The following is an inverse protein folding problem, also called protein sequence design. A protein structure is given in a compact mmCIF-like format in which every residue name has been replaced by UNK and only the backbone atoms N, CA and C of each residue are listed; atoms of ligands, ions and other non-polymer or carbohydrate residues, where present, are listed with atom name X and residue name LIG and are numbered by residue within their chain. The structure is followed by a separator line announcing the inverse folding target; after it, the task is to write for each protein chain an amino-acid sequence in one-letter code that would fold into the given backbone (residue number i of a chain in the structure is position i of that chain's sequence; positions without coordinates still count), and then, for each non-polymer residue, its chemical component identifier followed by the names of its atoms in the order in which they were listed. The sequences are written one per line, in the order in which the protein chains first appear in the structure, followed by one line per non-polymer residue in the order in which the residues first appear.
data_IF_320364884283
#
_entry.id   IF_320364884283
#
_cell.length_a   1.000
_cell.length_b   1.000
_cell.length_c   1.000
_cell.angle_alpha   90.00
_cell.angle_beta   90.00
_cell.angle_gamma   90.00
#
_symmetry.space_group_name_H-M   'P 1'
#
loop_
_entity.id
_entity.type
_entity.pdbx_description
1 polymer ?
#
# COMPACT_ATOMS: atom_id res chain seq x y z
N UNK A 1 9.36 -27.84 6.58
CA UNK A 1 8.98 -27.23 5.42
C UNK A 1 8.79 -26.11 5.87
N UNK A 2 8.93 -24.94 5.25
CA UNK A 2 8.17 -23.65 5.40
C UNK A 2 6.78 -23.57 4.86
N UNK A 3 6.00 -23.25 5.49
CA UNK A 3 4.56 -22.99 4.43
C UNK A 3 4.96 -21.70 3.23
N UNK A 4 4.17 -22.20 1.74
CA UNK A 4 5.01 -21.50 1.41
C UNK A 4 3.91 -20.15 2.11
N UNK A 5 4.79 -18.88 1.76
CA UNK A 5 4.35 -17.45 2.05
C UNK A 5 3.36 -17.24 1.13
N UNK A 6 2.08 -16.42 1.99
CA UNK A 6 0.68 -15.56 1.52
C UNK A 6 0.83 -14.44 0.57
N UNK A 7 1.04 -14.69 -0.79
CA UNK A 7 1.16 -13.44 -1.41
C UNK A 7 -0.15 -12.70 -1.99
N UNK A 8 -0.41 -11.71 -1.34
CA UNK A 8 -1.98 -11.08 -1.74
C UNK A 8 -1.34 -9.58 -2.26
N UNK A 9 -3.03 -9.36 -2.99
CA UNK A 9 -2.66 -8.13 -3.62
C UNK A 9 -1.61 -7.62 -4.50
N UNK A 10 -1.06 -8.08 -5.63
CA UNK A 10 0.32 -7.54 -6.61
C UNK A 10 -0.33 -6.66 -7.09
N UNK A 11 0.74 -5.49 -7.31
CA UNK A 11 0.47 -4.64 -8.20
C UNK A 11 1.91 -4.42 -9.41
N UNK A 12 1.70 -3.81 -10.48
CA UNK A 12 2.60 -3.93 -10.89
C UNK A 12 3.15 -2.79 -11.83
N UNK A 13 4.41 -2.58 -12.52
CA UNK A 13 4.54 -1.10 -13.02
C UNK A 13 5.87 -1.41 -13.88
N UNK A 14 6.53 -1.31 -15.06
CA UNK A 14 7.54 -1.54 -15.88
C UNK A 14 7.91 -3.26 -14.79
N UNK A 15 8.96 -3.61 -14.73
CA UNK A 15 9.24 -4.71 -14.35
C UNK A 15 9.23 -4.79 -12.88
N UNK A 16 9.06 -3.88 -12.31
CA UNK A 16 8.94 -3.82 -10.72
C UNK A 16 7.04 -4.08 -10.27
N UNK A 17 7.31 -5.70 -9.31
CA UNK A 17 5.90 -6.28 -8.27
C UNK A 17 6.14 -5.69 -6.88
N UNK A 18 4.85 -4.99 -6.92
CA UNK A 18 4.92 -4.97 -5.37
C UNK A 18 3.63 -6.08 -4.77
N UNK A 19 3.78 -6.56 -3.79
CA UNK A 19 2.83 -7.28 -3.10
C UNK A 19 2.63 -7.13 -1.43
N UNK A 20 1.41 -8.06 -1.02
CA UNK A 20 2.01 -8.46 0.64
C UNK A 20 2.28 -9.45 0.87
N UNK A 21 3.25 -10.11 1.66
CA UNK A 21 3.36 -11.38 2.30
C UNK A 21 4.38 -11.50 3.34
N UNK A 22 3.87 -12.34 4.69
CA UNK A 22 4.32 -11.89 6.05
C UNK A 22 3.75 -10.51 6.51
N UNK A 23 2.54 -10.16 6.13
CA UNK A 23 2.30 -8.52 6.66
C UNK A 23 3.23 -7.55 6.37
N UNK A 24 3.96 -7.78 5.17
CA UNK A 24 4.90 -6.46 4.83
C UNK A 24 4.76 -6.20 3.19
N UNK A 25 5.49 -5.03 2.76
CA UNK A 25 4.90 -4.99 1.82
C UNK A 25 6.56 -5.10 0.94
N UNK A 26 6.15 -5.99 -0.22
CA UNK A 26 7.64 -6.70 -0.89
C UNK A 26 7.89 -6.37 -2.02
N UNK A 27 8.78 -5.94 -2.58
CA UNK A 27 9.18 -5.76 -4.13
C UNK A 27 9.97 -7.02 -4.43
N UNK A 28 9.84 -7.13 -6.21
CA UNK A 28 10.65 -8.34 -6.44
C UNK A 28 10.64 -7.99 -8.47
N UNK A 29 11.23 -8.20 -9.10
CA UNK A 29 11.56 -8.41 -10.87
C UNK A 29 10.30 -9.08 -10.62
N UNK A 30 9.74 -8.53 -12.36
CA UNK A 30 9.07 -9.62 -12.85
C UNK A 30 9.48 -10.78 -13.27
N UNK A 31 10.81 -10.28 -14.00
CA UNK A 31 11.39 -11.70 -14.09
C UNK A 31 12.10 -12.37 -13.41
N UNK A 32 11.59 -12.59 -12.39
CA UNK A 32 11.77 -13.47 -11.29
C UNK A 32 13.54 -13.21 -10.35
N UNK A 33 13.70 -13.43 -9.19
CA UNK A 33 15.03 -12.60 -8.92
C UNK A 33 14.68 -13.43 -7.30
N UNK A 34 15.42 -11.90 -6.55
CA UNK A 34 15.13 -11.48 -5.16
C UNK A 34 14.07 -10.94 -4.73
N UNK A 35 13.70 -10.81 -4.03
CA UNK A 35 12.54 -10.21 -3.45
C UNK A 35 13.07 -9.11 -2.20
N UNK A 36 12.37 -8.28 -2.02
CA UNK A 36 13.02 -7.23 -0.96
C UNK A 36 11.84 -6.87 -0.15
N UNK A 37 11.86 -7.01 1.35
CA UNK A 37 11.15 -6.66 2.14
C UNK A 37 10.96 -5.12 2.57
N UNK A 38 9.94 -4.19 2.18
CA UNK A 38 9.92 -2.51 2.29
C UNK A 38 10.04 -2.09 3.81
N UNK A 39 8.71 -3.16 4.27
CA UNK A 39 8.16 -2.70 5.56
C UNK A 39 8.89 -3.67 6.67
N UNK A 40 8.71 -3.32 8.13
CA UNK A 40 9.09 -4.49 8.72
C UNK A 40 8.50 -4.03 10.06
N UNK A 41 7.11 -3.49 10.23
CA UNK A 41 6.87 -2.68 11.41
C UNK A 41 5.66 -3.54 11.98
N UNK A 42 5.84 -4.73 11.58
CA UNK A 42 4.88 -5.69 12.92
C UNK A 42 3.44 -5.74 12.81
N UNK A 43 2.85 -4.88 11.87
CA UNK A 43 1.58 -5.05 11.85
C UNK A 43 1.09 -4.58 10.06
N UNK A 44 0.15 -5.74 10.03
CA UNK A 44 -0.63 -5.99 8.77
C UNK A 44 -0.69 -4.57 7.80
N UNK A 45 0.28 -4.67 6.77
CA UNK A 45 -0.35 -3.94 5.49
C UNK A 45 -1.27 -4.55 4.17
N UNK A 46 -2.21 -3.48 3.63
CA UNK A 46 -3.03 -4.02 2.84
C UNK A 46 -2.92 -3.23 0.92
N UNK A 47 -2.90 -3.53 0.05
CA UNK A 47 -3.22 -2.80 -1.20
C UNK A 47 -2.18 -2.20 -1.47
N UNK A 48 -1.02 -1.89 -1.76
CA UNK A 48 0.01 -1.74 -2.00
C UNK A 48 -0.07 -1.19 -3.88
N UNK A 49 0.38 0.06 -3.83
CA UNK A 49 0.44 0.72 -5.57
C UNK A 49 1.28 1.13 -5.30
N UNK A 50 2.34 0.81 -6.22
CA UNK A 50 3.37 1.65 -7.30
C UNK A 50 3.03 2.89 -7.90
N UNK A 51 3.78 3.67 -8.14
CA UNK A 51 3.39 5.22 -8.50
C UNK A 51 3.51 4.89 -9.99
N UNK A 52 3.49 6.09 -10.47
CA UNK A 52 3.07 5.92 -12.36
C UNK A 52 4.31 5.88 -13.01
N UNK A 53 5.40 6.49 -11.92
CA UNK A 53 6.49 6.73 -12.72
C UNK A 53 7.72 5.57 -11.65
N UNK A 54 6.91 4.48 -11.15
CA UNK A 54 7.17 3.41 -10.06
C UNK A 54 8.63 3.82 -9.15
N UNK A 55 8.50 5.19 -8.83
CA UNK A 55 9.46 5.80 -7.44
C UNK A 55 8.59 5.65 -6.52
N UNK A 56 8.00 5.55 -5.87
CA UNK A 56 7.08 5.45 -4.58
C UNK A 56 6.38 4.12 -5.12
N UNK A 57 5.79 4.04 -3.68
CA UNK A 57 4.48 3.05 -3.43
C UNK A 57 3.64 3.15 -2.02
N UNK A 58 2.14 3.64 -2.29
CA UNK A 58 1.62 3.94 -1.47
C UNK A 58 1.21 2.06 -0.60
N UNK A 59 0.65 2.26 0.46
CA UNK A 59 -0.05 1.02 1.04
C UNK A 59 -1.09 1.54 2.18
N UNK A 60 -1.91 0.59 2.78
CA UNK A 60 -2.77 1.21 4.21
C UNK A 60 -1.95 0.55 5.17
N UNK A 61 -1.76 0.83 6.31
CA UNK A 61 -1.10 0.50 7.60
C UNK A 61 -1.65 0.89 8.98
N UNK A 62 -1.70 0.12 9.75
CA UNK A 62 -2.18 0.41 10.78
C UNK A 62 -1.14 0.85 12.15
N UNK A 63 0.37 0.99 11.49
CA UNK A 63 1.26 1.19 12.31
C UNK A 63 1.73 2.58 13.08
N UNK A 64 0.35 3.45 13.21
CA UNK A 64 0.00 4.41 13.75
C UNK A 64 -1.21 4.38 14.37
N UNK A 65 -2.02 3.40 14.85
CA UNK A 65 -3.21 3.34 15.17
C UNK A 65 -4.10 2.82 14.41
N UNK A 66 -5.15 4.06 13.88
CA UNK A 66 -6.26 3.12 12.56
C UNK A 66 -5.36 3.44 11.54
N UNK A 67 -6.13 2.69 10.40
CA UNK A 67 -5.70 2.07 9.62
C UNK A 67 -5.93 3.20 8.23
N UNK A 68 -4.87 3.64 8.08
CA UNK A 68 -4.65 4.84 7.12
C UNK A 68 -3.48 4.51 6.07
N UNK A 69 -3.96 5.45 4.51
CA UNK A 69 -3.07 5.48 3.57
C UNK A 69 -1.25 6.13 4.22
N UNK A 70 0.18 5.35 3.77
CA UNK A 70 1.09 5.84 3.78
C UNK A 70 2.16 5.70 2.27
N UNK A 71 2.97 6.55 2.29
CA UNK A 71 3.91 6.60 1.01
C UNK A 71 5.53 6.74 1.81
N UNK A 72 5.59 5.48 1.07
CA UNK A 72 7.94 5.34 0.76
C UNK A 72 8.66 5.35 -1.27
N UNK A 73 9.48 6.19 -0.89
CA UNK A 73 10.67 5.92 -1.77
C UNK A 73 11.07 4.27 -2.04
N UNK A 74 10.75 3.61 -3.13
CA UNK A 74 10.87 2.58 -3.07
C UNK A 74 12.36 2.11 -2.93
N UNK A 75 13.50 2.74 -3.45
CA UNK A 75 14.91 3.01 -2.84
C UNK A 75 14.64 2.43 -1.16
N UNK A 76 14.18 2.78 -0.42
CA UNK A 76 13.77 3.13 1.01
C UNK A 76 13.42 4.27 1.42
N UNK A 77 14.17 4.78 2.97
CA UNK A 77 13.35 5.89 3.35
C UNK A 77 12.14 5.88 4.36
N UNK A 78 12.24 6.99 5.52
CA UNK A 78 10.92 6.90 6.08
C UNK A 78 9.42 6.73 5.62
N UNK A 79 8.42 6.09 5.64
CA UNK A 79 7.11 6.64 5.37
C UNK A 79 6.41 7.85 5.73
N UNK A 80 5.92 8.50 4.46
CA UNK A 80 4.58 9.51 5.37
C UNK A 80 3.48 9.10 5.11
N UNK A 81 2.88 9.55 6.32
CA UNK A 81 0.97 9.28 6.10
C UNK A 81 0.68 10.55 5.49
N UNK A 82 -0.47 9.66 4.53
CA UNK A 82 -1.17 10.61 3.88
C UNK A 82 -2.55 11.17 4.28
N UNK A 83 -3.39 10.47 5.04
CA UNK A 83 -4.70 10.15 5.74
C UNK A 83 -4.91 9.87 6.85
N UNK A 84 -5.52 11.06 7.38
CA UNK A 84 -6.09 10.94 9.04
C UNK A 84 -7.86 10.46 9.38
N UNK A 85 -8.26 9.38 8.27
CA UNK A 85 -9.84 9.38 8.48
C UNK A 85 -10.22 8.32 10.01
N UNK A 86 -9.23 6.92 9.91
CA UNK A 86 -9.44 6.23 11.21
C UNK A 86 -10.57 5.47 10.54
N UNK A 87 -10.86 5.23 9.41
CA UNK A 87 -11.64 4.54 8.56
C UNK A 87 -11.05 2.93 8.12
N UNK A 88 -11.84 1.72 8.57
CA UNK A 88 -11.46 0.71 8.18
C UNK A 88 -10.90 0.20 6.91
N UNK A 89 -11.83 0.38 6.08
CA UNK A 89 -11.75 0.49 4.29
C UNK A 89 -10.79 1.18 3.78
N UNK A 90 -10.15 2.17 4.41
CA UNK A 90 -9.22 3.53 3.96
C UNK A 90 -8.31 2.12 3.63
N UNK A 91 -7.93 2.87 1.42
CA UNK A 91 -6.96 2.34 1.41
C UNK A 91 -6.53 2.97 -0.28
N UNK A 92 -5.56 2.34 -0.91
CA UNK A 92 -5.10 3.50 -2.36
C UNK A 92 -5.84 2.43 -3.19
N UNK A 93 -6.25 2.75 -4.11
CA UNK A 93 -6.89 2.06 -5.35
C UNK A 93 -5.75 2.42 -6.44
N UNK A 94 -4.79 2.95 -6.81
CA UNK A 94 -4.62 3.67 -8.18
C UNK A 94 -3.40 5.15 -7.43
N UNK A 95 -3.30 5.68 -8.79
CA UNK A 95 -2.34 7.22 -8.52
C UNK A 95 -2.81 7.88 -9.81
N UNK A 96 -2.74 9.05 -9.82
CA UNK A 96 -3.21 10.00 -10.80
C UNK A 96 -2.19 11.28 -10.59
N UNK A 97 -1.25 10.69 -11.65
CA UNK A 97 -0.30 11.86 -11.68
C UNK A 97 0.46 11.49 -10.28
N UNK A 98 1.21 12.34 -9.47
CA UNK A 98 1.65 12.21 -8.12
C UNK A 98 0.93 12.30 -7.00
N UNK A 99 -0.80 12.15 -7.10
CA UNK A 99 -1.75 12.10 -6.14
C UNK A 99 -1.79 10.52 -5.53
N UNK A 100 -1.95 10.25 -4.85
CA UNK A 100 -2.70 8.83 -4.47
C UNK A 100 -4.14 9.01 -4.06
N UNK A 101 -4.59 7.95 -5.13
CA UNK A 101 -6.40 7.67 -5.13
C UNK A 101 -6.64 6.57 -4.12
N UNK A 102 -7.06 7.38 -3.05
CA UNK A 102 -7.61 6.84 -2.34
C UNK A 102 -8.85 6.08 -1.91
N UNK A 103 -9.73 4.81 -1.37
CA UNK A 103 -10.86 5.00 -1.75
C UNK A 103 -11.09 4.59 0.17
N UNK A 104 -12.15 5.41 0.92
CA UNK A 104 -12.18 5.70 2.53
C UNK A 104 -13.79 5.97 2.49
N UNK A 105 -13.81 5.49 3.51
CA UNK A 105 -15.29 6.06 4.10
C UNK A 105 -15.57 6.63 5.12
N UNK A 106 -15.49 7.71 4.79
CA UNK A 106 -15.53 9.32 5.23
C UNK A 106 -16.55 10.10 5.27
N UNK A 107 -17.28 11.26 6.04
CA UNK A 107 -17.98 11.74 6.26
C UNK A 107 -19.70 11.27 6.29
N UNK A 108 -20.79 11.62 5.93
CA UNK A 108 -22.44 11.61 6.17
C UNK A 108 -22.49 9.81 5.45
N UNK A 109 -22.51 9.35 5.97
CA UNK A 109 -22.98 7.17 5.43
C UNK A 109 -21.57 6.90 5.20
N UNK A 110 -20.68 7.02 5.56
CA UNK A 110 -19.77 6.41 6.15
C UNK A 110 -20.52 4.79 6.43
N UNK A 111 -21.23 4.59 7.12
CA UNK A 111 -21.46 2.92 7.55
C UNK A 111 -21.84 2.61 6.18
N UNK A 112 -22.35 3.01 4.96
CA UNK A 112 -22.89 2.20 3.81
C UNK A 112 -22.62 2.55 2.63
N UNK A 113 -21.48 4.12 2.21
CA UNK A 113 -20.46 4.31 1.42
C UNK A 113 -19.56 4.19 1.41
N UNK A 114 -18.23 4.10 0.26
CA UNK A 114 -17.08 4.73 0.43
C UNK A 114 -16.88 5.42 -1.64
N UNK A 115 -16.00 6.56 -0.60
CA UNK A 115 -15.40 7.23 -1.68
C UNK A 115 -14.34 7.22 -2.27
N UNK A 116 -14.17 8.17 -3.13
CA UNK A 116 -12.31 8.10 -3.50
C UNK A 116 -12.22 9.71 -3.83
N UNK A 117 -10.42 9.59 -3.23
CA UNK A 117 -10.32 10.91 -2.90
C UNK A 117 -8.62 11.00 -3.83
N UNK A 118 -8.21 12.03 -4.04
CA UNK A 118 -6.66 12.25 -4.53
C UNK A 118 -6.33 12.96 -2.92
N UNK A 119 -5.07 12.93 -2.85
CA UNK A 119 -4.29 12.64 -1.53
C UNK A 119 -3.06 13.06 -1.92
#
# INVERSE_FOLDING_TARGET
MALPGYLRHPHLRGDTLVFTAEDDVWTAPLTGGRAHRLTADAVPVRSPRLSPDGTRVAWASRREGPMEVLVADLDGGPARRLTWWGDDRTRPCGWDGDDVLVVAADGPYAGRRTWAHAV
#
